data_IF_354556965865
#
_entry.id   IF_354556965865
#
_cell.length_a   1.000
_cell.length_b   1.000
_cell.length_c   1.000
_cell.angle_alpha   90.00
_cell.angle_beta   90.00
_cell.angle_gamma   90.00
#
_symmetry.space_group_name_H-M   'P 1'
#
loop_
_entity.id
_entity.type
_entity.pdbx_description
1 polymer ?
#
# COMPACT_ATOMS: atom_id res chain seq x y z
N UNK A 1 2.29 3.98 18.66
CA UNK A 1 3.17 4.11 20.19
C UNK A 1 3.95 2.60 20.05
N UNK A 2 3.78 1.80 20.08
CA UNK A 2 4.61 0.41 19.62
C UNK A 2 5.62 0.34 18.62
N UNK A 3 5.09 0.73 17.15
CA UNK A 3 5.89 0.65 16.25
C UNK A 3 7.42 1.89 16.62
N UNK A 4 6.66 2.87 16.90
CA UNK A 4 7.87 4.05 17.12
C UNK A 4 8.87 3.81 18.56
N UNK A 5 8.42 3.17 19.46
CA UNK A 5 9.24 2.68 20.86
C UNK A 5 10.52 1.58 19.85
N UNK A 6 9.99 0.53 19.38
CA UNK A 6 10.87 -0.34 18.60
C UNK A 6 12.25 0.42 17.77
N UNK A 7 11.44 1.70 16.91
CA UNK A 7 12.19 2.06 16.17
C UNK A 7 13.33 3.28 16.68
N UNK A 8 12.69 3.93 17.83
CA UNK A 8 13.75 4.51 18.18
C UNK A 8 15.00 3.58 19.34
N UNK A 9 15.05 2.45 19.17
CA UNK A 9 15.67 1.50 20.26
C UNK A 9 16.79 1.03 19.00
N UNK A 10 16.30 0.99 17.36
CA UNK A 10 17.18 1.08 16.67
C UNK A 10 18.17 1.98 16.14
N UNK A 11 18.83 2.62 16.96
CA UNK A 11 20.03 3.51 17.34
C UNK A 11 20.92 2.79 18.14
N UNK A 12 20.46 2.05 18.92
CA UNK A 12 21.22 1.28 19.19
C UNK A 12 22.09 -0.28 19.00
N UNK A 13 23.04 -0.17 18.28
CA UNK A 13 23.35 -1.45 17.44
C UNK A 13 23.03 -2.57 18.61
N UNK A 14 22.15 -3.26 17.87
CA UNK A 14 21.69 -5.19 18.64
C UNK A 14 20.59 -4.86 19.66
N UNK A 15 20.05 -3.35 19.99
CA UNK A 15 19.09 -3.36 20.74
C UNK A 15 17.50 -3.80 20.15
N UNK A 16 17.64 -4.42 18.69
CA UNK A 16 16.22 -4.81 18.21
C UNK A 16 16.49 -6.32 17.54
N UNK A 17 15.67 -7.24 18.32
CA UNK A 17 16.05 -8.71 17.46
C UNK A 17 14.84 -8.34 15.91
N UNK A 18 16.14 -8.94 15.00
CA UNK A 18 15.75 -8.67 13.78
C UNK A 18 15.64 -10.38 13.28
N UNK A 19 14.18 -11.22 12.82
CA UNK A 19 14.27 -12.90 12.65
C UNK A 19 14.14 -12.94 10.99
N UNK A 20 14.05 -13.46 10.00
CA UNK A 20 13.62 -13.76 9.00
C UNK A 20 12.17 -14.40 8.38
N UNK A 21 11.48 -14.28 8.25
CA UNK A 21 10.83 -14.77 7.60
C UNK A 21 10.82 -16.07 6.45
N UNK A 22 9.83 -16.76 5.78
CA UNK A 22 10.13 -18.21 5.03
C UNK A 22 10.44 -17.41 3.93
N UNK A 23 10.06 -15.95 3.58
CA UNK A 23 10.76 -15.36 1.84
C UNK A 23 12.29 -14.58 2.16
N UNK A 24 12.78 -15.10 3.25
CA UNK A 24 13.76 -13.90 3.86
C UNK A 24 13.82 -12.44 3.96
N UNK A 25 12.54 -12.38 4.27
CA UNK A 25 12.00 -10.78 4.57
C UNK A 25 12.60 -10.67 6.13
N UNK A 26 12.67 -9.43 6.38
CA UNK A 26 13.06 -9.37 7.68
C UNK A 26 11.37 -9.52 8.49
N UNK A 27 11.76 -9.80 9.79
CA UNK A 27 10.85 -9.62 10.74
C UNK A 27 11.13 -9.07 12.03
N UNK A 28 10.30 -7.94 12.57
CA UNK A 28 11.18 -7.67 13.53
C UNK A 28 9.75 -7.34 14.71
N UNK A 29 10.00 -7.07 16.16
CA UNK A 29 9.22 -7.51 17.55
C UNK A 29 8.40 -6.34 17.08
N UNK A 30 8.25 -4.66 16.70
CA UNK A 30 7.79 -3.93 15.77
C UNK A 30 6.46 -4.25 15.19
N UNK A 31 6.40 -5.08 13.87
CA UNK A 31 5.58 -5.86 13.17
C UNK A 31 4.64 -7.12 14.04
N UNK A 32 5.09 -7.49 14.81
CA UNK A 32 4.33 -8.42 15.70
C UNK A 32 3.60 -7.73 16.87
N UNK A 33 4.19 -6.81 17.48
CA UNK A 33 3.73 -5.55 18.33
C UNK A 33 2.65 -5.04 17.50
N UNK A 34 2.44 -4.37 16.42
CA UNK A 34 1.76 -3.47 15.72
C UNK A 34 0.77 -4.91 15.13
N UNK A 35 0.64 -5.65 14.79
CA UNK A 35 -0.31 -7.00 14.67
C UNK A 35 -1.38 -7.49 15.40
N UNK A 36 -0.83 -7.58 16.98
CA UNK A 36 -1.91 -7.88 18.17
C UNK A 36 -2.72 -6.95 18.25
N UNK A 37 -1.94 -5.38 18.46
CA UNK A 37 -2.96 -4.41 18.60
C UNK A 37 -4.10 -4.25 17.74
N UNK A 38 -3.76 -4.30 16.43
CA UNK A 38 -4.69 -3.86 14.93
C UNK A 38 -5.28 -5.28 15.22
N UNK A 39 -5.24 -6.64 14.87
CA UNK A 39 -6.10 -7.52 15.13
C UNK A 39 -6.90 -7.51 16.35
N UNK A 40 -6.52 -7.37 17.42
CA UNK A 40 -7.29 -7.40 18.76
C UNK A 40 -8.66 -5.97 18.60
N UNK A 41 -8.00 -5.06 17.91
CA UNK A 41 -8.48 -3.72 17.74
C UNK A 41 -9.69 -4.09 16.93
N UNK A 42 -9.32 -4.61 15.76
CA UNK A 42 -10.52 -5.00 14.45
C UNK A 42 -11.37 -5.57 15.33
N UNK A 43 -11.23 -7.09 15.91
CA UNK A 43 -11.92 -8.20 16.45
C UNK A 43 -12.67 -7.73 17.06
N UNK A 44 -12.23 -6.60 18.11
CA UNK A 44 -13.25 -6.05 19.15
C UNK A 44 -14.12 -5.37 18.61
N UNK A 45 -13.68 -4.58 17.31
CA UNK A 45 -14.94 -3.27 16.44
C UNK A 45 -15.88 -4.29 15.90
N UNK A 46 -15.62 -5.44 14.81
CA UNK A 46 -16.34 -6.18 14.10
C UNK A 46 -15.98 -7.47 13.98
N UNK A 47 -16.58 -8.29 15.43
CA UNK A 47 -16.46 -9.86 15.87
C UNK A 47 -16.78 -10.51 14.47
N UNK A 48 -17.23 -10.51 13.78
CA UNK A 48 -18.22 -11.38 12.84
C UNK A 48 -17.37 -10.79 11.46
N UNK A 49 -16.12 -10.41 11.46
CA UNK A 49 -15.74 -10.07 9.74
C UNK A 49 -13.99 -10.62 10.12
N UNK A 50 -13.73 -11.78 9.04
CA UNK A 50 -12.40 -12.08 9.38
C UNK A 50 -11.51 -11.05 9.60
N UNK A 51 -10.22 -11.29 10.31
CA UNK A 51 -9.04 -10.47 9.84
C UNK A 51 -7.95 -11.54 9.63
N UNK A 52 -7.55 -10.57 8.11
CA UNK A 52 -5.94 -11.31 7.67
C UNK A 52 -4.96 -10.52 7.93
N UNK A 53 -3.80 -11.02 8.55
CA UNK A 53 -2.77 -10.09 8.40
C UNK A 53 -1.83 -10.56 7.69
N UNK A 54 -0.63 -9.93 7.56
CA UNK A 54 0.70 -10.49 7.04
C UNK A 54 1.02 -11.54 7.92
N UNK A 55 1.01 -11.36 9.39
CA UNK A 55 1.92 -12.06 10.45
C UNK A 55 1.12 -13.35 10.40
N UNK A 56 -0.02 -13.51 9.90
CA UNK A 56 -0.94 -14.23 11.01
C UNK A 56 -1.86 -14.93 9.10
N UNK A 57 -0.85 -15.07 8.19
CA UNK A 57 -1.78 -15.18 7.03
C UNK A 57 -1.51 -16.58 6.07
N UNK A 58 -1.58 -17.90 7.22
CA UNK A 58 -1.80 -19.11 6.79
C UNK A 58 -2.85 -19.68 6.89
N UNK A 59 -3.88 -18.65 5.93
CA UNK A 59 -5.43 -19.49 6.24
C UNK A 59 -5.50 -19.87 4.59
N UNK A 60 -6.12 -20.82 4.49
CA UNK A 60 -6.24 -21.65 3.43
C UNK A 60 -7.31 -21.42 2.34
N UNK A 61 -6.92 -21.40 0.82
CA UNK A 61 -8.10 -20.84 0.16
C UNK A 61 -9.45 -21.30 0.51
N UNK A 62 -9.31 -22.39 0.73
CA UNK A 62 -10.56 -23.27 0.68
C UNK A 62 -11.44 -22.21 1.87
N UNK A 63 -10.82 -21.91 3.11
CA UNK A 63 -11.43 -21.44 4.14
C UNK A 63 -11.86 -19.51 3.84
N UNK A 64 -10.89 -19.10 2.91
CA UNK A 64 -11.02 -17.86 2.73
C UNK A 64 -12.10 -17.19 1.75
N UNK A 65 -11.75 -18.15 0.68
CA UNK A 65 -12.83 -18.10 -0.47
C UNK A 65 -14.19 -18.25 -0.38
N UNK A 66 -14.88 -18.40 0.85
CA UNK A 66 -15.99 -17.92 1.08
C UNK A 66 -16.00 -16.47 1.76
N UNK A 67 -15.24 -15.61 2.47
CA UNK A 67 -15.15 -14.61 2.55
C UNK A 67 -15.88 -13.58 2.00
N UNK A 68 -16.85 -12.40 2.12
CA UNK A 68 -17.55 -11.80 1.35
C UNK A 68 -17.28 -10.34 1.91
N UNK A 69 -16.58 -10.47 3.19
CA UNK A 69 -16.14 -9.14 3.78
C UNK A 69 -15.09 -9.53 4.42
N UNK A 70 -13.69 -9.02 4.76
CA UNK A 70 -12.55 -9.18 5.70
C UNK A 70 -11.96 -8.09 6.06
N UNK A 71 -11.45 -7.75 7.16
CA UNK A 71 -9.90 -6.74 7.15
C UNK A 71 -8.84 -7.77 6.53
N UNK A 72 -7.80 -6.77 5.77
CA UNK A 72 -6.35 -7.19 4.94
C UNK A 72 -5.83 -6.24 5.70
N UNK A 73 -4.47 -6.58 6.43
CA UNK A 73 -3.70 -5.91 7.32
C UNK A 73 -2.32 -6.19 6.86
N UNK A 74 -1.67 -4.79 6.78
CA UNK A 74 -0.04 -5.45 7.00
C UNK A 74 0.72 -4.06 8.23
N UNK A 75 0.93 -4.65 9.19
CA UNK A 75 1.29 -4.24 10.67
C UNK A 75 2.27 -3.17 10.37
N UNK A 76 3.31 -3.44 9.09
CA UNK A 76 4.63 -2.36 8.94
C UNK A 76 4.90 -2.83 7.75
N UNK A 77 4.50 -2.05 6.77
CA UNK A 77 4.98 -2.13 5.41
C UNK A 77 5.82 -1.59 5.24
N UNK A 78 6.90 -1.92 4.80
CA UNK A 78 8.48 -1.22 4.63
C UNK A 78 9.14 -1.50 5.73
N UNK A 79 9.91 -3.11 5.96
CA UNK A 79 10.28 -3.34 6.48
C UNK A 79 12.31 -2.90 6.56
N UNK A 80 12.34 -3.00 5.50
CA UNK A 80 13.72 -2.46 4.57
C UNK A 80 13.86 -1.06 5.06
N UNK A 81 12.97 -0.01 4.88
CA UNK A 81 12.99 1.29 5.47
C UNK A 81 13.24 1.46 6.65
N UNK A 82 12.31 0.86 7.37
CA UNK A 82 12.17 0.64 9.05
C UNK A 82 13.64 0.55 9.66
N UNK A 83 14.06 -0.24 8.89
CA UNK A 83 15.51 -0.81 9.56
C UNK A 83 16.44 0.08 9.36
N UNK A 84 16.56 0.58 7.91
CA UNK A 84 17.16 1.75 7.32
C UNK A 84 16.92 2.67 8.11
N UNK A 85 16.21 3.60 8.86
CA UNK A 85 15.47 4.29 9.59
C UNK A 85 15.17 5.56 8.98
N UNK A 86 14.86 5.52 7.33
CA UNK A 86 14.64 6.66 6.15
C UNK A 86 13.02 7.11 6.87
N UNK A 87 12.54 6.43 7.76
CA UNK A 87 11.03 6.87 7.82
C UNK A 87 9.80 6.90 6.81
N UNK A 88 10.22 5.55 5.94
CA UNK A 88 9.25 5.66 4.45
C UNK A 88 8.68 4.26 4.60
N UNK A 89 8.29 3.93 6.10
CA UNK A 89 7.34 2.85 6.53
C UNK A 89 5.92 2.94 6.68
N UNK A 90 4.55 2.59 6.40
CA UNK A 90 3.60 2.26 6.96
C UNK A 90 3.11 1.45 7.51
N UNK A 91 1.71 1.92 8.10
CA UNK A 91 0.22 0.55 8.68
C UNK A 91 -0.39 0.70 7.94
N UNK A 92 -0.64 -0.61 7.12
CA UNK A 92 -2.21 -0.41 6.17
C UNK A 92 -3.11 -1.30 6.62
N UNK A 93 -4.52 -0.85 6.92
CA UNK A 93 -5.65 -1.62 6.94
C UNK A 93 -6.54 -1.50 6.05
N UNK A 94 -6.75 -2.34 5.13
CA UNK A 94 -8.48 -2.22 4.43
C UNK A 94 -9.26 -2.69 4.69
N UNK A 95 -10.45 -2.77 4.70
CA UNK A 95 -11.84 -3.54 4.37
C UNK A 95 -11.71 -4.20 2.74
N UNK A 96 -11.82 -5.06 2.77
CA UNK A 96 -12.24 -5.60 1.29
C UNK A 96 -13.70 -6.23 1.51
N UNK A 97 -14.42 -5.84 0.41
CA UNK A 97 -15.81 -6.35 0.43
C UNK A 97 -15.69 -6.87 -1.39
N UNK A 98 -16.19 -8.07 -1.46
CA UNK A 98 -16.53 -9.03 -2.63
C UNK A 98 -15.19 -8.55 -3.49
N UNK A 99 -13.87 -8.76 -3.08
CA UNK A 99 -12.87 -8.56 -3.29
C UNK A 99 -12.11 -7.04 -4.15
N UNK A 100 -13.20 -6.25 -3.59
CA UNK A 100 -12.57 -4.52 -3.67
C UNK A 100 -12.76 -4.18 -2.33
N UNK A 101 -11.26 -2.96 -2.14
CA UNK A 101 -11.18 -2.25 -0.99
C UNK A 101 -12.16 -1.26 -1.20
N UNK A 102 -12.89 -0.87 0.17
CA UNK A 102 -14.16 0.01 0.57
C UNK A 102 -13.49 0.75 1.41
N UNK A 103 -12.75 0.40 2.39
CA UNK A 103 -11.90 0.98 3.15
C UNK A 103 -10.90 1.13 3.30
N UNK A 104 -9.80 1.90 3.43
CA UNK A 104 -8.34 2.28 3.32
C UNK A 104 -8.01 3.29 4.72
N UNK A 105 -6.79 2.68 5.48
CA UNK A 105 -6.30 3.56 6.45
C UNK A 105 -4.38 3.20 6.01
N UNK A 106 -4.03 4.64 5.85
CA UNK A 106 -2.74 4.03 6.30
C UNK A 106 -1.76 4.74 6.88
N UNK A 107 -1.51 4.45 8.28
CA UNK A 107 -0.15 5.65 8.91
C UNK A 107 0.83 5.23 9.00
N UNK A 108 1.51 6.91 8.77
CA UNK A 108 2.89 6.93 8.79
C UNK A 108 3.53 7.13 10.45
N UNK A 109 3.78 6.29 10.60
CA UNK A 109 4.38 6.46 12.27
C UNK A 109 5.46 7.62 12.57
N UNK A 110 6.20 7.61 11.85
CA UNK A 110 7.14 8.67 12.26
C UNK A 110 6.90 10.11 12.23
N UNK A 111 5.94 10.40 11.36
CA UNK A 111 4.94 11.78 11.31
C UNK A 111 4.10 12.28 11.93
N UNK A 112 3.01 10.85 12.29
CA UNK A 112 1.58 10.42 12.43
C UNK A 112 1.05 10.78 11.69
N UNK A 113 1.07 11.33 10.46
CA UNK A 113 -0.11 11.15 9.36
C UNK A 113 -0.71 10.31 9.07
N UNK A 114 -1.92 10.21 8.84
CA UNK A 114 -3.12 9.35 8.39
C UNK A 114 -3.64 10.05 6.99
N UNK A 115 -3.41 8.73 5.94
CA UNK A 115 -4.20 8.80 4.60
C UNK A 115 -5.53 8.01 4.93
N UNK A 116 -6.69 8.23 4.80
CA UNK A 116 -8.17 7.06 4.73
C UNK A 116 -9.12 7.52 3.70
N UNK A 117 -9.38 6.58 3.89
CA UNK A 117 -10.50 6.86 2.56
C UNK A 117 -12.31 5.71 2.80
N UNK A 118 -13.03 5.96 2.58
CA UNK A 118 -14.50 5.58 2.70
C UNK A 118 -14.83 5.04 0.76
N UNK A 119 -15.57 4.13 0.31
CA UNK A 119 -15.66 4.52 -0.93
C UNK A 119 -16.52 4.76 -1.40
N UNK A 120 -16.97 5.44 -2.31
CA UNK A 120 -18.33 6.23 -2.89
C UNK A 120 -18.52 7.71 -2.07
N UNK A 121 -17.21 7.83 -0.86
CA UNK A 121 -17.21 9.22 -0.44
C UNK A 121 -16.00 10.13 -0.59
N UNK A 122 -15.06 9.44 -0.42
CA UNK A 122 -13.91 9.88 -0.78
C UNK A 122 -12.66 9.67 0.37
N UNK A 123 -11.71 10.63 -0.20
CA UNK A 123 -10.03 10.20 1.09
C UNK A 123 -10.05 11.69 1.70
N UNK A 124 -8.61 11.25 2.49
CA UNK A 124 -8.36 12.73 3.19
C UNK A 124 -7.21 12.40 3.65
N UNK A 125 -6.59 13.03 4.39
CA UNK A 125 -5.38 13.41 4.85
C UNK A 125 -5.49 14.13 6.67
N UNK A 126 -4.76 13.51 7.41
CA UNK A 126 -5.16 13.90 8.22
C UNK A 126 -3.63 14.15 9.03
N UNK A 127 -3.48 15.50 10.11
CA UNK A 127 -1.71 15.33 10.71
C UNK A 127 -1.74 15.01 11.74
N UNK A 128 -2.56 14.52 12.62
CA UNK A 128 -2.45 13.49 13.34
C UNK A 128 -3.94 13.21 14.32
N UNK A 129 -4.06 11.85 14.86
CA UNK A 129 -5.22 10.71 15.36
C UNK A 129 -6.72 11.97 15.83
N UNK A 130 -6.53 13.53 16.11
CA UNK A 130 -7.44 14.12 16.73
C UNK A 130 -7.63 15.32 15.14
N UNK A 131 -7.05 15.11 14.33
CA UNK A 131 -7.59 15.56 13.18
C UNK A 131 -8.43 14.93 11.91
N UNK A 132 -9.65 15.58 11.85
CA UNK A 132 -10.70 15.23 10.88
C UNK A 132 -10.27 14.80 9.24
N UNK A 133 -9.18 15.10 8.97
CA UNK A 133 -8.56 15.63 7.79
C UNK A 133 -9.27 16.04 7.04
N UNK A 134 -7.85 16.71 5.92
CA UNK A 134 -8.50 17.42 5.16
C UNK A 134 -8.99 16.99 3.58
N UNK A 135 -9.60 16.82 2.64
CA UNK A 135 -9.75 16.32 1.70
C UNK A 135 -9.01 15.84 0.63
N UNK A 136 -8.55 14.97 0.12
CA UNK A 136 -7.18 15.15 -1.17
C UNK A 136 -8.26 14.45 -2.09
N UNK A 137 -7.40 14.76 -3.53
CA UNK A 137 -7.42 14.57 -4.57
C UNK A 137 -6.26 14.05 -5.80
N UNK A 138 -6.42 13.05 -6.76
CA UNK A 138 -5.15 13.00 -7.49
C UNK A 138 -5.70 14.39 -8.30
N UNK A 139 -4.03 14.57 -9.18
CA UNK A 139 -4.04 15.24 -10.40
C UNK A 139 -4.77 15.30 -10.79
N UNK A 140 -5.88 16.86 -11.38
CA UNK A 140 -6.66 16.85 -12.41
C UNK A 140 -6.24 16.52 -14.08
N UNK A 141 -5.15 16.37 -14.11
CA UNK A 141 -4.35 16.25 -15.26
C UNK A 141 -3.19 15.87 -15.01
N UNK A 142 -2.31 14.98 -15.98
CA UNK A 142 -1.15 14.99 -16.20
C UNK A 142 0.18 16.03 -16.15
N UNK A 143 1.29 16.01 -15.39
CA UNK A 143 2.32 17.16 -15.39
C UNK A 143 3.16 16.52 -17.16
N UNK A 144 3.35 17.84 -17.24
CA UNK A 144 4.38 17.67 -18.33
C UNK A 144 5.75 18.46 -17.78
N UNK A 145 6.69 17.61 -17.16
CA UNK A 145 7.10 16.49 -17.87
C UNK A 145 6.10 15.22 -16.59
N UNK A 146 5.62 13.52 -16.84
CA UNK A 146 4.89 13.11 -16.42
C UNK A 146 6.10 12.60 -14.63
N UNK A 147 4.73 12.90 -13.65
CA UNK A 147 5.55 12.33 -12.65
C UNK A 147 5.17 10.99 -12.05
N UNK A 148 6.32 9.91 -12.33
CA UNK A 148 5.99 8.83 -12.14
C UNK A 148 6.74 8.14 -10.42
N UNK A 149 6.16 7.80 -10.03
CA UNK A 149 5.99 6.87 -8.66
C UNK A 149 6.82 6.00 -9.17
N UNK A 150 8.19 5.76 -8.22
CA UNK A 150 9.16 4.63 -8.41
C UNK A 150 9.77 4.19 -6.94
N UNK A 151 9.28 2.45 -7.23
CA UNK A 151 10.13 2.30 -5.71
C UNK A 151 11.35 2.59 -5.77
N UNK A 152 11.92 3.54 -4.16
CA UNK A 152 13.35 3.35 -4.03
C UNK A 152 14.60 1.92 -3.90
N UNK A 153 14.00 1.42 -3.58
CA UNK A 153 14.57 -0.40 -3.36
C UNK A 153 14.76 -0.86 -4.42
N UNK A 154 13.52 -1.31 -5.21
CA UNK A 154 13.48 -2.08 -6.30
C UNK A 154 13.23 -1.93 -8.22
N UNK A 155 14.08 -1.41 -8.73
CA UNK A 155 14.05 -1.02 -10.14
C UNK A 155 14.02 -2.32 -11.05
N UNK A 156 13.11 -2.86 -11.74
CA UNK A 156 12.69 -3.66 -12.45
C UNK A 156 13.60 -3.47 -13.51
N UNK A 157 14.47 -4.49 -14.58
CA UNK A 157 14.23 -3.56 -15.73
C UNK A 157 13.14 -3.67 -16.46
N UNK A 158 11.99 -4.59 -16.41
CA UNK A 158 10.92 -4.36 -17.05
C UNK A 158 10.39 -2.90 -17.01
N UNK A 159 10.59 -1.90 -15.48
CA UNK A 159 10.24 -0.93 -15.43
C UNK A 159 10.97 -0.02 -15.74
N UNK A 160 12.34 -0.22 -16.20
CA UNK A 160 13.45 0.59 -16.65
C UNK A 160 12.59 0.84 -18.30
N UNK A 161 12.03 -0.07 -18.90
CA UNK A 161 12.08 -0.45 -19.97
C UNK A 161 10.89 0.42 -20.52
N UNK A 162 9.73 0.35 -19.63
CA UNK A 162 8.46 0.84 -19.24
C UNK A 162 8.85 2.73 -19.42
N UNK A 163 9.17 2.68 -18.94
CA UNK A 163 9.99 4.27 -18.11
C UNK A 163 10.46 4.67 -19.09
N UNK A 164 11.16 4.19 -20.37
CA UNK A 164 11.51 4.43 -21.21
C UNK A 164 11.04 4.57 -22.41
N UNK A 165 9.74 3.92 -22.59
CA UNK A 165 9.07 4.03 -23.85
C UNK A 165 7.85 5.20 -23.60
N UNK A 166 7.67 5.82 -22.06
CA UNK A 166 7.02 6.50 -21.80
C UNK A 166 7.36 7.97 -22.18
N UNK A 167 8.89 8.33 -22.28
CA UNK A 167 9.44 9.54 -22.68
C UNK A 167 9.69 10.47 -21.77
N UNK A 168 9.40 11.70 -21.50
CA UNK A 168 10.14 12.65 -20.77
C UNK A 168 9.41 12.52 -19.36
N UNK A 169 9.80 12.17 -18.51
CA UNK A 169 9.21 12.19 -16.66
C UNK A 169 10.25 12.18 -15.92
N UNK A 170 9.30 12.99 -14.95
CA UNK A 170 10.18 12.78 -13.33
C UNK A 170 9.90 11.96 -12.62
N UNK A 171 10.91 11.11 -11.93
CA UNK A 171 10.99 9.92 -11.18
C UNK A 171 10.86 10.46 -9.50
N UNK A 172 9.74 10.04 -8.96
CA UNK A 172 9.50 10.58 -7.69
C UNK A 172 9.63 9.20 -6.69
N UNK A 173 10.71 8.66 -5.88
CA UNK A 173 11.19 7.71 -5.73
C UNK A 173 10.37 8.14 -3.96
N UNK A 174 9.49 6.83 -3.66
CA UNK A 174 9.04 7.10 -2.07
C UNK A 174 9.11 5.04 -2.16
N UNK A 175 9.04 5.12 -0.45
CA UNK A 175 9.23 3.62 0.13
C UNK A 175 7.40 3.36 0.27
N UNK A 176 7.16 1.90 0.88
CA UNK A 176 6.20 1.55 1.54
C UNK A 176 5.16 2.13 0.50
N UNK A 177 3.80 2.03 0.76
CA UNK A 177 2.27 2.29 0.73
C UNK A 177 2.20 3.74 0.32
N UNK A 178 3.02 4.59 0.98
CA UNK A 178 3.52 6.00 0.29
C UNK A 178 3.39 6.12 -0.63
N UNK A 179 4.04 5.65 -1.51
CA UNK A 179 3.94 5.30 -3.19
C UNK A 179 2.29 6.28 -3.99
N UNK A 180 1.11 5.55 -3.18
CA UNK A 180 0.19 5.31 -3.56
C UNK A 180 -0.78 6.83 -3.09
N UNK A 181 -0.41 7.28 -1.56
CA UNK A 181 -0.64 8.14 -1.08
C UNK A 181 -0.02 9.51 -2.14
N UNK A 182 1.08 10.00 -2.59
CA UNK A 182 1.87 10.75 -3.41
C UNK A 182 0.85 10.97 -4.49
N UNK A 183 0.38 9.73 -4.89
CA UNK A 183 -0.38 9.85 -6.22
C UNK A 183 -1.57 10.14 -5.67
N UNK A 184 -2.63 9.60 -4.71
CA UNK A 184 -3.81 10.28 -3.91
C UNK A 184 -4.28 11.93 -3.45
N UNK A 185 -3.00 12.30 -3.37
CA UNK A 185 -2.14 13.57 -3.67
C UNK A 185 -2.51 14.41 -4.53
N UNK A 186 -2.39 14.49 -5.62
CA UNK A 186 -1.86 14.86 -6.83
C UNK A 186 -0.24 15.45 -7.11
N UNK A 187 0.47 14.48 -6.21
CA UNK A 187 1.55 14.91 -6.02
C UNK A 187 2.43 14.16 -7.07
N UNK A 188 1.85 13.33 -7.98
CA UNK A 188 2.25 12.15 -8.92
C UNK A 188 1.31 11.85 -9.86
N UNK A 189 1.46 10.97 -11.13
CA UNK A 189 0.43 10.90 -12.27
C UNK A 189 0.37 9.40 -12.11
N UNK A 190 1.28 8.84 -12.05
CA UNK A 190 1.14 7.22 -12.73
C UNK A 190 1.96 6.78 -11.48
N UNK A 191 1.74 5.40 -10.74
CA UNK A 191 2.55 4.31 -10.10
C UNK A 191 2.38 3.21 -10.55
N UNK A 192 3.46 2.59 -12.05
CA UNK A 192 3.39 1.31 -12.15
C UNK A 192 4.27 0.35 -11.36
N UNK A 193 3.84 -1.00 -10.97
CA UNK A 193 4.34 -1.75 -9.94
C UNK A 193 4.57 -3.58 -11.06
N UNK A 194 5.77 -3.55 -11.44
CA UNK A 194 5.70 -4.62 -12.63
C UNK A 194 6.94 -5.62 -11.32
N UNK A 195 6.75 -5.92 -10.24
CA UNK A 195 7.41 -7.01 -9.69
C UNK A 195 6.64 -7.12 -8.36
N UNK A 196 6.87 -8.06 -7.77
CA UNK A 196 6.37 -8.37 -6.56
C UNK A 196 5.63 -7.61 -5.24
N UNK A 197 4.71 -7.42 -4.88
CA UNK A 197 3.73 -7.22 -3.78
C UNK A 197 2.79 -7.91 -3.63
N UNK A 198 2.20 -8.01 -1.98
CA UNK A 198 1.45 -8.93 -1.68
C UNK A 198 -0.08 -7.73 -1.27
N UNK A 199 -0.64 -8.58 -1.38
CA UNK A 199 -2.29 -8.31 -1.15
C UNK A 199 -2.41 -7.02 -0.12
N UNK A 200 -1.79 -7.16 0.97
CA UNK A 200 -2.01 -6.37 2.06
C UNK A 200 -1.20 -5.18 2.11
N UNK A 201 0.12 -5.10 1.34
CA UNK A 201 0.92 -4.24 1.12
C UNK A 201 0.40 -2.53 0.23
N UNK A 202 -0.86 -3.17 -0.80
CA UNK A 202 -1.41 -2.43 -1.81
C UNK A 202 -3.27 -2.00 -1.30
N UNK A 203 -3.98 -3.05 -0.48
CA UNK A 203 -5.50 -2.69 -0.76
C UNK A 203 -5.96 -1.61 -0.11
N UNK A 204 -5.20 -1.21 1.08
CA UNK A 204 -5.48 0.08 2.08
C UNK A 204 -5.40 1.24 1.23
N UNK A 205 -4.28 1.72 0.61
CA UNK A 205 -3.95 2.67 -0.40
C UNK A 205 -4.64 2.47 -1.53
N UNK A 206 -4.85 1.01 -2.07
CA UNK A 206 -6.08 1.40 -3.25
C UNK A 206 -6.97 1.84 -3.18
N UNK A 207 -7.74 1.72 -1.83
CA UNK A 207 -9.17 2.05 -1.79
C UNK A 207 -8.88 3.74 -1.40
N UNK A 208 -7.59 4.30 -1.13
CA UNK A 208 -7.64 5.93 -0.50
C UNK A 208 -7.16 6.61 -2.16
N UNK A 209 -6.44 5.41 -2.98
CA UNK A 209 -6.60 6.35 -4.43
C UNK A 209 -7.90 6.67 -5.01
N UNK A 210 -8.90 5.38 -5.41
CA UNK A 210 -10.05 5.48 -5.30
C UNK A 210 -11.00 6.06 -4.87
N UNK A 211 -11.30 6.63 -3.44
CA UNK A 211 -11.53 8.14 -3.09
C UNK A 211 -11.14 8.79 -3.28
N UNK A 212 -10.25 9.16 -3.95
CA UNK A 212 -9.37 10.39 -4.23
C UNK A 212 -9.91 10.51 -5.91
N UNK A 213 -10.51 9.53 -6.56
CA UNK A 213 -10.43 9.80 -7.66
C UNK A 213 -9.58 9.14 -8.90
N UNK A 214 -8.49 8.21 -8.33
CA UNK A 214 -7.70 7.60 -9.15
C UNK A 214 -8.05 6.03 -9.45
N UNK A 215 -7.17 5.45 -9.89
CA UNK A 215 -7.69 4.27 -9.63
C UNK A 215 -6.53 3.18 -10.16
N UNK A 216 -6.69 1.28 -9.73
CA UNK A 216 -5.75 0.81 -9.84
C UNK A 216 -5.84 -0.48 -10.48
N UNK A 217 -5.28 -0.68 -11.61
CA UNK A 217 -5.89 -1.58 -12.51
C UNK A 217 -4.46 -2.56 -13.09
N UNK A 218 -5.15 -3.30 -13.30
CA UNK A 218 -3.93 -4.78 -13.76
C UNK A 218 -3.71 -3.97 -15.37
N UNK A 219 -2.43 -4.58 -15.76
CA UNK A 219 -2.13 -3.68 -17.06
C UNK A 219 -2.80 -4.57 -18.28
N UNK A 220 -4.04 -5.61 -17.48
CA UNK A 220 -4.43 -5.86 -19.20
C UNK A 220 -5.98 -5.18 -19.05
N UNK A 221 -5.93 -3.89 -17.77
CA UNK A 221 -6.73 -3.07 -17.85
C UNK A 221 -8.16 -3.54 -16.68
N UNK A 222 -7.65 -4.91 -16.79
CA UNK A 222 -8.78 -5.16 -15.41
C UNK A 222 -8.38 -4.76 -14.03
N UNK A 223 -9.66 -4.56 -13.20
CA UNK A 223 -9.48 -4.18 -12.19
C UNK A 223 -8.47 -4.51 -11.26
N UNK A 224 -7.64 -4.31 -10.22
CA UNK A 224 -7.12 -5.11 -9.10
C UNK A 224 -7.83 -5.85 -8.22
N UNK A 225 -7.88 -6.70 -7.75
CA UNK A 225 -8.67 -7.68 -7.04
C UNK A 225 -8.23 -8.27 -6.24
N UNK A 226 -8.81 -8.51 -5.00
CA UNK A 226 -8.25 -9.27 -3.70
C UNK A 226 -8.67 -10.65 -3.22
N UNK A 227 -8.00 -11.42 -2.57
CA UNK A 227 -8.32 -12.68 -2.03
C UNK A 227 -8.72 -13.84 -3.32
N UNK A 228 -8.40 -13.68 -4.37
CA UNK A 228 -8.98 -14.68 -5.53
C UNK A 228 -8.03 -15.58 -5.93
N UNK A 229 -6.35 -15.73 -5.57
CA UNK A 229 -5.74 -16.98 -5.79
C UNK A 229 -5.52 -17.74 -4.42
N UNK A 230 -4.43 -18.70 -5.12
CA UNK A 230 -3.93 -19.14 -3.40
C UNK A 230 -2.87 -18.54 -2.57
N UNK A 231 -2.27 -17.80 -3.18
CA UNK A 231 -1.16 -16.74 -3.07
C UNK A 231 -1.58 -15.50 -2.61
N UNK A 232 -0.57 -14.75 -2.59
CA UNK A 232 -1.09 -13.30 -2.25
C UNK A 232 -0.15 -12.22 -2.85
N UNK A 233 0.73 -12.88 -3.65
CA UNK A 233 1.12 -11.84 -4.72
C UNK A 233 -0.06 -11.11 -5.70
N UNK A 234 -0.19 -10.03 -5.68
CA UNK A 234 -0.53 -9.08 -6.49
C UNK A 234 -0.39 -9.24 -7.87
N UNK A 235 -0.47 -9.32 -9.39
CA UNK A 235 -0.23 -9.12 -10.46
C UNK A 235 0.52 -7.75 -10.70
N UNK A 236 0.95 -7.91 -11.95
CA UNK A 236 1.42 -6.58 -12.25
C UNK A 236 0.14 -5.50 -12.14
N UNK A 237 0.36 -4.20 -12.21
CA UNK A 237 -0.39 -3.18 -11.54
C UNK A 237 -0.02 -1.78 -12.06
N UNK A 238 -0.89 -1.05 -12.19
CA UNK A 238 -0.29 0.64 -12.25
C UNK A 238 -1.48 0.92 -11.63
N UNK A 239 -1.59 2.17 -10.73
CA UNK A 239 -2.05 2.89 -9.93
C UNK A 239 -2.09 4.36 -10.93
N UNK A 240 -3.43 4.85 -11.35
CA UNK A 240 -3.29 6.39 -11.66
C UNK A 240 -4.02 7.32 -11.56
N UNK A 241 -4.03 8.48 -11.61
CA UNK A 241 -4.21 9.56 -11.00
C UNK A 241 -5.01 10.68 -12.21
N UNK A 242 -4.45 11.25 -13.03
CA UNK A 242 -5.12 12.04 -14.24
C UNK A 242 -5.31 10.63 -14.98
N UNK A 243 -7.07 11.07 -15.46
CA UNK A 243 -7.74 9.65 -16.16
C UNK A 243 -7.34 10.69 -18.08
N UNK A 244 -6.49 11.37 -18.45
CA UNK A 244 -6.66 11.99 -19.36
C UNK A 244 -5.06 11.18 -20.47
N UNK A 245 -5.16 10.42 -20.38
CA UNK A 245 -4.05 8.83 -20.53
C UNK A 245 -4.52 7.59 -20.87
N UNK A 246 -4.38 7.24 -21.98
CA UNK A 246 -4.71 6.27 -22.11
C UNK A 246 -3.13 5.47 -21.27
N UNK A 247 -3.11 4.74 -20.22
CA UNK A 247 -2.59 4.37 -18.98
C UNK A 247 -1.71 2.84 -19.43
N UNK A 248 -3.79 2.25 -19.46
CA UNK A 248 -2.75 0.61 -19.93
C UNK A 248 -2.72 0.72 -20.73
N UNK A 249 -3.09 1.08 -22.12
CA UNK A 249 -1.95 0.91 -23.35
C UNK A 249 -0.30 1.42 -23.64
N UNK A 250 0.17 2.21 -22.65
CA UNK A 250 0.98 2.82 -22.33
C UNK A 250 2.15 1.48 -21.46
N UNK A 251 1.77 1.33 -20.52
CA UNK A 251 2.63 -0.10 -19.55
C UNK A 251 2.21 -1.36 -20.36
N UNK A 252 1.11 -1.78 -21.34
CA UNK A 252 1.58 -2.90 -21.82
C UNK A 252 1.69 -3.42 -22.59
N UNK A 253 2.62 -2.26 -23.44
CA UNK A 253 3.73 -2.99 -24.43
C UNK A 253 5.12 -3.82 -24.03
N UNK A 254 5.17 -3.22 -23.00
CA UNK A 254 6.22 -3.75 -22.06
C UNK A 254 6.16 -5.13 -21.72
N UNK A 255 6.90 -6.21 -22.19
CA UNK A 255 6.65 -7.76 -21.57
C UNK A 255 8.29 -8.29 -21.50
#
# INVERSE_FOLDING_TARGET
>A
MAIIEVYQRLEQPGAVAIDRKADASPLTEADLAAHRIIVDGLRALTPEWPVLSEEDADVPLAVRSGWSRFWLVDPLDGTKEFLSRNGEFTVNIALVENHRPIIGVVHVPVTGIDYFSIASVGAWKAQSADDSGSPIRVAPRSNIPLRVVGSRSHASARLTDALHALGSHELVSMGSSLKFCVLAEGAADVYPRMGPTSEWDTAAAHAIVQGAGGDVVRLDGAPLEYNRGSGWLNPDFIAVGPRDHDWVRLFSGVS
#
